data_IF_471463481080
#
_entry.id   IF_471463481080
#
_cell.length_a   1.000
_cell.length_b   1.000
_cell.length_c   1.000
_cell.angle_alpha   90.00
_cell.angle_beta   90.00
_cell.angle_gamma   90.00
#
_symmetry.space_group_name_H-M   'P 1'
#
loop_
_entity.id
_entity.type
_entity.pdbx_description
1 polymer ?
#
# COMPACT_ATOMS: atom_id res chain seq x y z
N UNK A 1 -21.08 -1.96 9.53
CA UNK A 1 -21.64 -1.68 10.90
C UNK A 1 -21.26 -1.96 11.90
N UNK A 2 -21.22 -1.51 12.97
CA UNK A 2 -19.76 -1.81 14.27
C UNK A 2 -19.50 -2.80 14.64
N UNK A 3 -20.79 -3.85 14.56
CA UNK A 3 -20.63 -5.51 14.97
C UNK A 3 -19.16 -5.79 13.50
N UNK A 4 -19.20 -5.21 12.43
CA UNK A 4 -18.17 -6.05 11.58
C UNK A 4 -16.57 -5.57 11.63
N UNK A 5 -16.57 -4.52 12.53
CA UNK A 5 -15.12 -3.69 12.78
C UNK A 5 -13.88 -4.78 12.35
N UNK A 6 -14.41 -5.74 13.77
CA UNK A 6 -12.91 -6.64 13.67
C UNK A 6 -12.70 -7.35 12.26
N UNK A 7 -13.82 -7.66 11.44
CA UNK A 7 -13.94 -8.35 9.96
C UNK A 7 -12.81 -7.31 9.45
N UNK A 8 -13.31 -6.19 9.67
CA UNK A 8 -12.73 -5.58 8.60
C UNK A 8 -10.71 -5.12 9.14
N UNK A 9 -10.79 -5.05 10.50
CA UNK A 9 -9.36 -4.53 10.61
C UNK A 9 -8.57 -5.94 10.43
N UNK A 10 -9.01 -6.95 10.66
CA UNK A 10 -8.17 -8.10 10.20
C UNK A 10 -7.97 -8.34 8.66
N UNK A 11 -8.84 -7.63 7.82
CA UNK A 11 -8.48 -7.87 6.46
C UNK A 11 -8.03 -6.73 6.39
N UNK A 12 -7.69 -4.87 6.86
CA UNK A 12 -6.90 -4.19 6.49
C UNK A 12 -4.98 -4.29 7.33
N UNK A 13 -5.22 -5.04 8.31
CA UNK A 13 -3.89 -5.43 8.85
C UNK A 13 -3.30 -6.44 7.66
N UNK A 14 -3.80 -7.41 7.02
CA UNK A 14 -3.73 -8.47 6.27
C UNK A 14 -2.82 -7.94 5.21
N UNK A 15 -4.19 -6.51 4.58
CA UNK A 15 -3.69 -6.01 3.14
C UNK A 15 -2.31 -5.49 3.86
N UNK A 16 -2.29 -4.70 4.82
CA UNK A 16 -1.09 -4.05 5.04
C UNK A 16 0.33 -4.88 5.27
N UNK A 17 0.07 -6.14 5.92
CA UNK A 17 1.41 -7.39 5.74
C UNK A 17 1.57 -7.98 4.45
N UNK A 18 0.66 -8.07 3.33
CA UNK A 18 1.02 -8.05 1.81
C UNK A 18 1.48 -7.53 1.15
N UNK A 19 1.31 -6.19 2.08
CA UNK A 19 1.92 -4.78 0.90
C UNK A 19 3.60 -4.77 1.58
N UNK A 20 3.73 -5.02 2.51
CA UNK A 20 5.12 -5.06 3.51
C UNK A 20 5.68 -6.12 2.51
N UNK A 21 5.29 -7.21 2.21
CA UNK A 21 6.27 -8.24 2.10
C UNK A 21 6.12 -8.17 0.43
N UNK A 22 5.60 -7.55 -0.22
CA UNK A 22 5.20 -7.48 -1.75
C UNK A 22 6.30 -6.44 -2.28
N UNK A 23 6.85 -5.55 -1.56
CA UNK A 23 7.65 -4.21 -1.80
C UNK A 23 9.26 -4.91 -1.73
N UNK A 24 9.44 -5.53 -1.00
CA UNK A 24 11.24 -6.02 -0.71
C UNK A 24 10.86 -6.96 -1.93
N UNK A 25 9.97 -7.94 -1.92
CA UNK A 25 9.73 -9.11 -3.13
C UNK A 25 9.92 -8.15 -4.92
N UNK A 26 9.22 -7.61 -4.84
CA UNK A 26 9.42 -6.83 -6.46
C UNK A 26 10.77 -6.24 -6.50
N UNK A 27 10.72 -5.37 -5.56
CA UNK A 27 12.15 -4.99 -6.12
C UNK A 27 13.45 -5.69 -6.29
N UNK A 28 13.45 -6.66 -5.34
CA UNK A 28 14.36 -8.24 -5.32
C UNK A 28 14.08 -8.70 -6.92
N UNK A 29 12.74 -8.96 -6.88
CA UNK A 29 12.38 -9.10 -8.47
C UNK A 29 13.39 -8.45 -9.52
N UNK A 30 12.97 -7.53 -9.68
CA UNK A 30 13.43 -5.99 -10.30
C UNK A 30 14.92 -6.15 -10.34
N UNK A 31 15.60 -6.19 -9.12
CA UNK A 31 17.25 -6.04 -8.78
C UNK A 31 17.85 -7.25 -9.44
N UNK A 32 17.08 -8.96 -9.25
CA UNK A 32 17.83 -10.06 -9.75
C UNK A 32 17.17 -9.60 -11.59
N UNK A 33 16.42 -9.16 -12.11
CA UNK A 33 16.13 -9.13 -13.48
C UNK A 33 17.01 -8.66 -14.67
N UNK A 34 17.70 -7.21 -13.42
CA UNK A 34 18.61 -6.19 -14.44
C UNK A 34 19.85 -6.02 -13.99
N UNK A 35 20.47 -7.02 -12.64
CA UNK A 35 21.83 -6.70 -12.61
C UNK A 35 22.51 -5.10 -11.92
N UNK A 36 21.35 -4.59 -12.32
CA UNK A 36 21.84 -3.07 -11.70
C UNK A 36 21.47 -2.08 -10.35
N UNK A 37 22.26 -2.29 -9.21
CA UNK A 37 21.74 -1.82 -7.95
C UNK A 37 21.15 -0.24 -7.88
N UNK A 38 21.64 0.61 -9.34
CA UNK A 38 20.63 1.86 -9.32
C UNK A 38 19.19 1.88 -9.56
N UNK A 39 19.03 0.67 -10.49
CA UNK A 39 17.56 0.50 -10.92
C UNK A 39 16.60 -0.55 -9.90
N UNK A 40 17.41 -1.06 -8.67
CA UNK A 40 17.06 -1.22 -7.29
C UNK A 40 16.60 -0.08 -6.90
N UNK A 41 17.09 0.40 -6.35
CA UNK A 41 17.02 1.44 -6.21
C UNK A 41 15.68 2.60 -6.91
N UNK A 42 15.56 2.63 -8.07
CA UNK A 42 14.71 2.97 -8.86
C UNK A 42 12.93 2.60 -8.58
N UNK A 43 13.42 1.22 -8.44
CA UNK A 43 12.02 0.34 -7.65
C UNK A 43 11.04 0.70 -7.19
N UNK A 44 11.96 1.32 -5.76
CA UNK A 44 11.54 1.87 -4.48
C UNK A 44 10.84 2.98 -5.07
N UNK A 45 11.25 3.76 -5.74
CA UNK A 45 10.60 4.70 -5.90
C UNK A 45 9.04 4.58 -6.92
N UNK A 46 9.21 3.47 -7.83
CA UNK A 46 8.23 2.83 -8.62
C UNK A 46 7.53 2.79 -7.84
N UNK A 47 8.04 1.60 -6.62
CA UNK A 47 6.79 1.24 -5.67
C UNK A 47 6.22 2.74 -4.71
N UNK A 48 6.93 3.64 -4.19
CA UNK A 48 6.31 4.75 -3.66
C UNK A 48 4.84 5.36 -4.79
N UNK A 49 5.66 5.47 -6.17
CA UNK A 49 4.89 6.61 -6.73
C UNK A 49 3.10 5.80 -7.12
N UNK A 50 3.39 4.08 -7.32
CA UNK A 50 2.43 3.36 -7.13
C UNK A 50 1.46 3.69 -6.06
N UNK A 51 1.91 3.50 -4.66
CA UNK A 51 1.15 3.83 -3.72
C UNK A 51 0.78 5.38 -3.63
N UNK A 52 1.13 6.01 -3.81
CA UNK A 52 0.60 7.59 -3.66
C UNK A 52 -0.47 7.68 -4.69
N UNK A 53 -0.49 6.89 -6.12
CA UNK A 53 -1.38 7.05 -7.36
C UNK A 53 -2.79 6.33 -6.79
N UNK A 54 -2.22 5.00 -5.75
CA UNK A 54 -3.45 3.99 -5.00
C UNK A 54 -4.06 5.51 -3.83
N UNK A 55 -2.97 5.90 -3.23
CA UNK A 55 -4.04 6.41 -2.39
C UNK A 55 -5.12 7.73 -2.87
N UNK A 56 -4.38 8.48 -3.80
CA UNK A 56 -4.98 9.72 -4.62
C UNK A 56 -6.55 9.18 -5.16
N UNK A 57 -6.40 7.81 -5.53
CA UNK A 57 -7.89 7.38 -5.43
C UNK A 57 -8.71 7.04 -4.54
N UNK A 58 -8.09 6.89 -3.73
CA UNK A 58 -9.44 6.95 -2.59
C UNK A 58 -9.66 8.37 -2.08
N UNK A 59 -10.78 8.02 -2.49
CA UNK A 59 -11.92 9.80 -2.03
C UNK A 59 -11.90 9.31 -0.09
N UNK A 60 -11.51 10.41 0.33
CA UNK A 60 -12.06 10.35 1.89
C UNK A 60 -13.46 10.77 2.15
N UNK A 61 -13.86 9.83 3.02
CA UNK A 61 -15.33 9.20 3.03
C UNK A 61 -15.24 10.66 4.19
N UNK A 62 -15.80 11.90 4.21
CA UNK A 62 -16.00 12.96 4.99
C UNK A 62 -17.42 12.39 5.53
N UNK A 63 -16.70 11.81 6.68
CA UNK A 63 -18.97 12.01 7.81
C UNK A 63 -18.66 13.40 8.51
N UNK A 64 -19.04 14.43 7.90
CA UNK A 64 -19.64 15.22 8.76
C UNK A 64 -21.12 15.18 9.42
N UNK A 65 -21.06 14.62 10.19
CA UNK A 65 -22.13 14.29 11.31
C UNK A 65 -21.72 16.00 12.13
N UNK A 66 -22.09 16.99 11.47
CA UNK A 66 -22.51 17.78 12.13
C UNK A 66 -23.86 17.34 12.64
N UNK A 67 -23.81 18.15 14.15
CA UNK A 67 -24.51 18.90 14.82
C UNK A 67 -24.78 18.29 16.51
N UNK A 68 -24.79 19.52 17.03
CA UNK A 68 -25.03 20.45 18.63
C UNK A 68 -25.60 19.53 19.16
#
# INVERSE_FOLDING_TARGET
PPDKTTEFFGFFSFSGKITAFAAPLAIGAVTAATGSQRLGIAASLFFLTAGLLLLLRVRPSASNSSSP
#
